data_IF_066259818216
#
_entry.id   IF_066259818216
#
_cell.length_a   1.000
_cell.length_b   1.000
_cell.length_c   1.000
_cell.angle_alpha   90.00
_cell.angle_beta   90.00
_cell.angle_gamma   90.00
#
_symmetry.space_group_name_H-M   'P 1'
#
loop_
_entity.id
_entity.type
_entity.pdbx_description
1 polymer ?
#
# COMPACT_ATOMS: atom_id res chain seq x y z
N UNK A 1 62.40 8.83 -17.21
CA UNK A 1 61.43 9.42 -15.94
C UNK A 1 60.13 9.52 -16.47
N UNK A 2 59.05 9.42 -15.90
CA UNK A 2 57.70 8.89 -15.60
C UNK A 2 56.58 9.90 -16.38
N UNK A 3 56.18 9.47 -17.57
CA UNK A 3 54.54 9.89 -18.18
C UNK A 3 53.86 9.82 -17.08
N UNK A 4 52.96 10.39 -16.21
CA UNK A 4 52.26 10.28 -15.09
C UNK A 4 50.73 10.56 -15.50
N UNK A 5 49.86 9.27 -16.41
CA UNK A 5 48.24 9.39 -16.61
C UNK A 5 47.82 10.09 -15.49
N UNK A 6 46.63 10.84 -16.23
CA UNK A 6 45.99 12.05 -14.74
C UNK A 6 44.30 10.68 -15.82
N UNK A 7 44.25 9.58 -15.32
CA UNK A 7 42.45 9.12 -15.13
C UNK A 7 42.11 8.98 -13.75
N UNK A 8 40.78 9.67 -13.78
CA UNK A 8 39.95 8.90 -12.88
C UNK A 8 39.54 10.20 -11.96
N UNK A 9 38.46 10.69 -12.24
CA UNK A 9 37.44 10.93 -11.55
C UNK A 9 36.23 11.36 -11.78
N UNK A 10 34.73 10.20 -12.76
CA UNK A 10 33.66 11.01 -12.85
C UNK A 10 32.75 9.74 -12.80
N UNK A 11 32.92 8.72 -11.55
CA UNK A 11 31.28 8.00 -11.63
C UNK A 11 31.53 8.25 -9.76
N UNK A 12 30.63 8.96 -9.48
CA UNK A 12 29.87 9.30 -8.12
C UNK A 12 28.78 9.74 -8.51
N UNK A 13 27.48 10.02 -9.51
CA UNK A 13 27.15 10.88 -9.19
C UNK A 13 25.31 10.31 -9.30
N UNK A 14 25.01 9.24 -9.60
CA UNK A 14 23.71 8.49 -9.24
C UNK A 14 23.06 7.68 -8.83
N UNK A 15 23.64 7.61 -7.86
CA UNK A 15 23.30 6.91 -6.10
C UNK A 15 22.16 7.51 -5.12
N UNK A 16 22.77 9.12 -5.25
CA UNK A 16 22.45 9.98 -3.92
C UNK A 16 21.28 10.69 -4.06
N UNK A 17 20.84 10.61 -5.44
CA UNK A 17 19.54 11.42 -6.01
C UNK A 17 18.20 10.36 -6.06
N UNK A 18 18.24 9.10 -6.12
CA UNK A 18 16.98 7.92 -5.78
C UNK A 18 16.63 8.31 -4.61
N UNK A 19 17.85 8.20 -3.46
CA UNK A 19 17.12 8.42 -2.10
C UNK A 19 16.34 9.39 -1.49
N UNK A 20 17.12 10.82 -1.99
CA UNK A 20 16.41 11.83 -1.79
C UNK A 20 15.12 12.40 -2.32
N UNK A 21 14.97 11.54 -3.15
CA UNK A 21 13.58 11.50 -4.08
C UNK A 21 12.38 10.73 -3.18
N UNK A 22 13.01 9.53 -2.83
CA UNK A 22 12.11 8.93 -2.14
C UNK A 22 11.61 9.79 -0.85
N UNK A 23 12.74 10.14 -0.26
CA UNK A 23 12.46 10.74 1.06
C UNK A 23 11.56 12.37 1.17
N UNK A 24 11.99 12.67 0.07
CA UNK A 24 10.78 13.96 -0.09
C UNK A 24 9.45 13.24 -0.67
N UNK A 25 9.11 12.34 -1.35
CA UNK A 25 8.21 12.06 -1.87
C UNK A 25 7.56 11.30 -0.54
N UNK A 26 8.18 10.85 0.28
CA UNK A 26 7.20 10.72 1.54
C UNK A 26 6.76 11.84 2.59
N UNK A 27 7.46 12.84 2.78
CA UNK A 27 7.58 13.94 3.14
C UNK A 27 6.05 14.68 3.03
N UNK A 28 6.37 14.65 1.43
CA UNK A 28 4.84 15.62 0.38
C UNK A 28 3.77 14.79 1.05
N UNK A 29 3.99 13.39 0.89
CA UNK A 29 2.69 12.43 1.60
C UNK A 29 2.38 12.12 3.01
N UNK A 30 3.27 12.07 3.72
CA UNK A 30 3.22 12.52 5.05
C UNK A 30 2.48 14.40 5.23
N UNK A 31 2.55 15.07 4.96
CA UNK A 31 2.10 16.12 4.87
C UNK A 31 0.71 16.34 4.36
N UNK A 32 0.40 15.77 3.23
CA UNK A 32 -1.34 16.03 2.47
C UNK A 32 -1.75 14.93 3.65
N UNK A 33 -1.61 13.90 4.34
CA UNK A 33 -1.89 12.92 5.38
C UNK A 33 -2.56 14.21 6.23
N UNK A 34 -1.35 14.87 6.86
CA UNK A 34 -1.62 15.47 8.54
C UNK A 34 -2.63 17.24 7.69
N UNK A 35 -2.74 17.82 6.65
CA UNK A 35 -3.53 18.79 6.12
C UNK A 35 -5.07 18.05 5.92
N UNK A 36 -5.02 16.90 5.57
CA UNK A 36 -6.41 16.38 5.47
C UNK A 36 -7.31 16.11 6.76
N UNK A 37 -6.01 15.17 7.84
CA UNK A 37 -6.79 14.73 8.96
C UNK A 37 -6.57 16.10 9.85
N UNK A 38 -6.42 16.96 9.95
CA UNK A 38 -6.89 18.44 10.57
C UNK A 38 -8.00 19.08 9.88
N UNK A 39 -8.18 18.84 8.71
CA UNK A 39 -9.60 19.18 7.73
C UNK A 39 -10.49 18.12 8.93
N UNK A 40 -10.16 16.78 8.31
CA UNK A 40 -11.19 15.94 8.96
C UNK A 40 -11.75 16.05 10.96
N UNK A 41 -10.80 16.49 11.47
CA UNK A 41 -10.42 16.67 13.12
C UNK A 41 -11.53 18.23 12.98
N UNK A 42 -11.86 19.50 12.62
CA UNK A 42 -12.05 20.11 12.13
C UNK A 42 -13.51 19.90 11.81
N UNK A 43 -14.14 19.19 10.88
CA UNK A 43 -15.09 18.75 10.50
C UNK A 43 -15.67 18.11 11.71
N UNK A 44 -15.34 16.91 12.64
CA UNK A 44 -15.82 16.44 13.48
C UNK A 44 -16.08 17.22 15.04
N UNK A 45 -15.13 17.88 15.05
CA UNK A 45 -15.38 19.32 15.79
C UNK A 45 -16.06 19.50 15.62
N UNK A 46 -16.92 20.53 14.31
CA UNK A 46 -18.11 21.03 14.18
C UNK A 46 -19.35 20.19 14.00
N UNK A 47 -19.27 19.14 13.91
CA UNK A 47 -20.40 17.59 14.29
C UNK A 47 -20.63 17.87 15.96
N UNK A 48 -19.69 17.48 16.46
CA UNK A 48 -19.92 17.99 18.13
C UNK A 48 -20.63 19.50 18.68
N UNK A 49 -19.60 20.27 18.00
CA UNK A 49 -19.98 21.85 18.54
C UNK A 49 -21.73 22.12 18.38
N UNK A 50 -21.84 21.78 17.08
CA UNK A 50 -23.59 21.66 16.33
C UNK A 50 -24.14 20.09 17.17
N UNK A 51 -23.99 19.42 17.44
CA UNK A 51 -24.65 18.32 17.99
C UNK A 51 -25.41 17.57 17.23
N UNK A 52 -24.87 17.46 16.40
CA UNK A 52 -25.90 16.63 14.76
C UNK A 52 -25.73 15.26 15.53
N UNK A 53 -26.55 14.22 15.10
CA UNK A 53 -26.91 12.64 14.96
C UNK A 53 -25.39 12.17 14.88
N UNK A 54 -24.62 12.55 13.59
CA UNK A 54 -23.56 12.34 13.55
C UNK A 54 -22.40 12.32 14.65
N UNK A 55 -22.58 13.78 15.43
CA UNK A 55 -21.91 13.67 16.91
C UNK A 55 -22.16 12.62 17.79
N UNK A 56 -23.18 11.85 17.66
CA UNK A 56 -23.13 10.52 18.81
C UNK A 56 -23.32 9.32 17.68
N UNK A 57 -22.86 9.61 16.70
CA UNK A 57 -22.76 7.59 16.12
C UNK A 57 -21.99 6.74 17.28
N UNK A 58 -22.36 5.60 16.93
CA UNK A 58 -21.37 4.91 17.97
C UNK A 58 -20.45 3.94 16.48
N UNK A 59 -20.84 4.39 15.46
CA UNK A 59 -20.36 3.72 14.27
C UNK A 59 -18.95 4.62 13.49
N UNK A 60 -18.20 3.82 13.83
CA UNK A 60 -16.78 4.72 13.26
C UNK A 60 -16.69 4.79 11.55
N UNK A 61 -17.58 4.32 10.96
CA UNK A 61 -17.86 4.64 9.66
C UNK A 61 -18.53 5.40 9.36
N UNK A 62 -19.24 6.15 10.09
CA UNK A 62 -20.13 7.32 9.93
C UNK A 62 -19.50 8.53 9.86
N UNK A 63 -18.41 8.44 10.52
CA UNK A 63 -17.48 9.52 10.43
C UNK A 63 -16.56 10.01 9.22
N UNK A 64 -16.59 8.99 8.63
CA UNK A 64 -15.84 9.02 7.14
C UNK A 64 -16.59 8.98 5.60
N UNK A 65 -17.68 8.47 6.18
CA UNK A 65 -19.37 8.44 5.18
C UNK A 65 -19.24 9.94 4.58
N UNK A 66 -19.42 10.18 3.02
CA UNK A 66 -18.97 11.34 2.44
C UNK A 66 -18.44 12.03 2.84
N UNK A 67 -16.54 11.93 3.62
CA UNK A 67 -16.06 13.05 3.61
C UNK A 67 -15.09 13.36 2.69
N UNK A 68 -15.14 14.25 2.49
CA UNK A 68 -13.55 14.39 1.13
C UNK A 68 -12.52 14.86 1.58
N UNK A 69 -12.10 15.44 2.76
CA UNK A 69 -10.64 14.44 3.47
C UNK A 69 -10.14 13.08 3.48
N UNK A 70 -11.26 12.41 4.17
CA UNK A 70 -10.92 11.22 4.03
C UNK A 70 -10.73 10.49 2.74
N UNK A 71 -11.25 10.91 1.84
CA UNK A 71 -11.59 10.55 0.43
C UNK A 71 -9.92 11.16 -0.36
N UNK A 72 -9.89 12.07 0.32
CA UNK A 72 -8.14 12.74 -0.42
C UNK A 72 -7.08 12.21 0.26
N UNK A 73 -7.54 11.40 1.51
CA UNK A 73 -6.44 10.46 1.78
C UNK A 73 -6.24 9.29 1.17
N UNK A 74 -7.26 8.64 0.93
CA UNK A 74 -7.48 7.26 0.31
C UNK A 74 -6.80 7.25 -1.28
N UNK A 75 -6.92 8.58 -1.81
CA UNK A 75 -6.42 8.91 -3.11
C UNK A 75 -5.22 9.03 -3.15
N UNK A 76 -4.43 8.75 -1.95
CA UNK A 76 -3.37 9.21 -2.22
C UNK A 76 -2.35 7.35 -2.62
N UNK A 77 -2.97 6.83 -2.71
CA UNK A 77 -2.80 5.41 -3.11
C UNK A 77 -1.88 4.91 -1.95
N UNK A 78 -1.16 3.83 -2.83
CA UNK A 78 -0.45 2.88 -1.96
C UNK A 78 0.99 3.67 -1.15
N UNK A 79 1.53 4.61 -1.49
CA UNK A 79 2.73 5.29 -0.97
C UNK A 79 1.95 5.73 0.29
N UNK A 80 0.24 5.90 1.08
CA UNK A 80 -0.14 6.65 1.72
C UNK A 80 0.13 5.49 3.05
N UNK A 81 0.14 4.00 2.70
CA UNK A 81 0.02 2.80 3.22
C UNK A 81 0.90 2.79 4.44
N UNK A 82 2.39 2.95 3.99
CA UNK A 82 3.01 3.03 5.51
C UNK A 82 3.43 4.03 6.04
N UNK A 83 2.81 5.20 5.80
CA UNK A 83 2.03 6.64 6.87
C UNK A 83 1.64 6.34 7.76
N UNK A 84 0.64 5.66 7.46
CA UNK A 84 -0.55 5.39 8.26
C UNK A 84 -0.90 4.53 9.20
N UNK A 85 0.32 3.09 8.39
CA UNK A 85 0.48 1.91 9.47
C UNK A 85 1.49 2.88 10.46
N UNK A 86 2.69 3.82 10.14
CA UNK A 86 3.38 4.17 11.12
C UNK A 86 2.65 4.99 12.23
N UNK A 87 1.50 6.27 11.51
CA UNK A 87 0.83 6.43 12.47
C UNK A 87 -0.11 5.76 13.77
N UNK A 88 -1.00 4.40 13.07
CA UNK A 88 -1.12 3.65 14.42
C UNK A 88 -0.36 3.61 15.26
N UNK A 89 1.19 3.02 14.43
CA UNK A 89 2.04 2.91 15.78
C UNK A 89 2.59 3.16 16.60
N UNK A 90 2.85 4.72 16.67
CA UNK A 90 3.19 6.16 17.15
C UNK A 90 2.21 6.29 18.18
N UNK A 91 0.57 5.90 17.68
CA UNK A 91 -0.39 6.02 18.77
C UNK A 91 -0.47 6.11 20.45
N UNK A 92 -0.69 6.66 21.17
CA UNK A 92 -0.54 6.57 22.49
C UNK A 92 -2.03 5.64 22.61
N UNK A 93 -3.03 5.65 22.17
CA UNK A 93 -4.08 4.31 22.18
C UNK A 93 -4.93 4.16 21.26
N UNK A 94 -6.06 3.19 21.09
CA UNK A 94 -6.67 3.05 20.26
C UNK A 94 -8.41 3.95 20.09
N UNK A 95 -7.67 5.08 19.35
CA UNK A 95 -8.75 6.08 19.23
C UNK A 95 -9.40 5.70 17.93
N UNK A 96 -10.41 6.75 17.61
CA UNK A 96 -11.06 7.24 16.09
C UNK A 96 -10.20 7.04 15.20
N UNK A 97 -8.99 8.21 15.47
CA UNK A 97 -8.24 8.12 14.20
C UNK A 97 -7.63 6.72 14.00
N UNK A 98 -7.18 5.69 15.22
CA UNK A 98 -6.36 4.66 14.42
C UNK A 98 -7.49 3.85 13.84
N UNK A 99 -8.71 3.63 13.80
CA UNK A 99 -9.66 2.96 12.80
C UNK A 99 -9.51 3.66 11.64
N UNK A 100 -9.79 5.34 11.96
CA UNK A 100 -9.52 6.21 10.28
C UNK A 100 -8.37 5.50 9.54
N UNK A 101 -7.29 5.52 9.97
CA UNK A 101 -6.15 4.64 9.33
C UNK A 101 -6.13 3.49 8.78
N UNK A 102 -7.02 2.42 9.93
CA UNK A 102 -7.15 1.22 9.45
C UNK A 102 -7.72 0.96 8.18
N UNK A 103 -9.23 1.75 8.32
CA UNK A 103 -9.69 1.94 7.23
C UNK A 103 -9.09 2.29 5.68
N UNK A 104 -8.44 3.25 6.29
CA UNK A 104 -8.24 3.97 4.69
C UNK A 104 -7.11 2.78 4.14
N UNK A 105 -6.10 1.98 5.07
CA UNK A 105 -5.26 1.09 4.58
C UNK A 105 -5.91 -0.01 3.75
N UNK A 106 -7.22 -0.51 4.62
CA UNK A 106 -7.92 -1.56 3.73
C UNK A 106 -8.60 -0.94 2.59
N UNK A 107 -9.15 -0.17 2.83
CA UNK A 107 -9.53 0.24 1.01
C UNK A 107 -8.49 0.56 -0.01
N UNK A 108 -7.16 1.52 0.75
CA UNK A 108 -6.00 1.58 -0.33
C UNK A 108 -5.54 0.18 -0.72
N UNK A 109 -5.12 -0.61 0.44
CA UNK A 109 -4.95 -1.61 -0.04
C UNK A 109 -5.47 -3.11 -0.88
N UNK A 110 -7.01 -2.79 -1.18
CA UNK A 110 -8.24 -3.46 -1.41
C UNK A 110 -7.93 -4.94 -0.91
N UNK A 111 -7.88 -4.84 1.02
CA UNK A 111 -7.58 -6.46 1.67
C UNK A 111 -9.22 -5.95 2.71
N UNK A 112 -9.50 -6.83 3.09
CA UNK A 112 -10.67 -6.71 4.24
C UNK A 112 -9.68 -7.84 5.21
N UNK A 113 -9.22 -7.19 6.36
CA UNK A 113 -8.79 -7.92 7.41
C UNK A 113 -10.23 -8.57 8.36
N UNK A 114 -11.19 -8.02 8.00
CA UNK A 114 -12.77 -8.57 8.77
C UNK A 114 -13.26 -9.63 8.23
N UNK A 115 -12.85 -9.50 7.10
CA UNK A 115 -13.59 -10.91 6.25
C UNK A 115 -13.21 -12.39 6.73
N UNK A 116 -11.86 -12.26 7.52
CA UNK A 116 -11.48 -13.58 8.10
C UNK A 116 -11.57 -13.68 9.75
N UNK A 117 -12.25 -14.25 10.92
CA UNK A 117 -12.12 -14.33 12.14
C UNK A 117 -10.88 -14.57 12.51
N UNK A 118 -9.74 -15.07 12.22
CA UNK A 118 -8.71 -15.07 12.55
C UNK A 118 -7.96 -13.65 12.50
N UNK A 119 -7.98 -12.42 11.60
CA UNK A 119 -7.55 -11.45 11.29
C UNK A 119 -8.55 -10.21 11.61
N UNK A 120 -9.84 -10.45 12.61
CA UNK A 120 -10.57 -9.63 12.54
C UNK A 120 -9.56 -8.82 13.97
N UNK A 121 -9.95 -7.52 13.66
CA UNK A 121 -9.83 -6.57 14.59
C UNK A 121 -10.43 -5.50 15.00
N UNK A 122 -10.09 -5.24 16.42
CA UNK A 122 -11.30 -4.13 17.28
C UNK A 122 -10.29 -3.13 17.84
N UNK A 123 -8.99 -2.41 17.62
CA UNK A 123 -8.16 -1.64 17.53
C UNK A 123 -7.45 -1.58 16.83
N UNK A 124 -6.80 -0.18 17.04
CA UNK A 124 -5.46 0.40 15.96
C UNK A 124 -4.42 -0.74 16.18
N UNK A 125 -4.15 -1.03 17.21
CA UNK A 125 -2.71 -1.89 17.40
C UNK A 125 -3.21 -3.26 17.06
N UNK A 126 -4.08 -4.02 17.46
CA UNK A 126 -4.26 -5.06 16.57
C UNK A 126 -4.61 -5.54 15.14
N UNK A 127 -5.07 -4.44 14.51
CA UNK A 127 -4.64 -4.12 13.47
C UNK A 127 -3.65 -4.00 12.43
N UNK A 128 -2.63 -3.41 13.01
CA UNK A 128 -1.58 -2.85 12.90
C UNK A 128 -0.63 -4.28 12.85
N UNK A 129 -0.50 -5.33 13.81
CA UNK A 129 -0.04 -6.19 14.29
C UNK A 129 -0.65 -7.57 13.20
N UNK A 130 -2.51 -7.76 12.74
CA UNK A 130 -2.79 -8.52 11.52
C UNK A 130 -1.95 -7.73 10.52
N UNK A 131 -1.90 -6.90 10.34
CA UNK A 131 -1.70 -5.49 8.88
C UNK A 131 0.00 -6.65 8.66
N UNK A 132 0.90 -6.56 9.24
CA UNK A 132 1.99 -7.12 9.86
C UNK A 132 2.69 -8.28 9.29
N UNK A 133 0.98 -8.65 10.05
CA UNK A 133 1.52 -10.44 10.13
C UNK A 133 0.80 -10.97 8.59
N UNK A 134 0.08 -10.43 8.24
CA UNK A 134 -0.98 -10.14 6.29
C UNK A 134 0.38 -10.33 5.53
N UNK A 135 1.12 -8.94 5.85
CA UNK A 135 2.35 -8.34 4.46
C UNK A 135 3.10 -9.26 4.59
N UNK A 136 4.11 -9.88 5.74
CA UNK A 136 4.76 -11.00 5.82
C UNK A 136 4.59 -12.06 5.40
N UNK A 137 3.36 -13.05 4.84
CA UNK A 137 3.30 -14.11 4.27
C UNK A 137 2.88 -13.62 2.63
N UNK A 138 2.75 -12.37 2.40
CA UNK A 138 2.34 -12.56 1.20
C UNK A 138 3.40 -13.00 0.01
N UNK A 139 4.57 -12.93 0.32
CA UNK A 139 6.24 -13.26 -1.20
C UNK A 139 5.44 -14.61 -0.94
N UNK A 140 5.16 -16.12 0.38
CA UNK A 140 4.87 -17.22 0.39
C UNK A 140 3.74 -17.84 -0.27
N UNK A 141 2.65 -17.07 -0.18
CA UNK A 141 0.95 -16.74 -0.32
C UNK A 141 1.54 -17.01 -1.82
N UNK A 142 1.81 -15.80 -2.62
CA UNK A 142 1.68 -15.77 -3.84
C UNK A 142 2.58 -16.51 -4.23
N UNK A 143 3.57 -17.28 -4.07
CA UNK A 143 4.51 -18.54 -4.69
C UNK A 143 3.78 -19.46 -4.62
N UNK A 144 3.18 -19.99 -3.24
CA UNK A 144 2.13 -21.42 -3.12
C UNK A 144 1.13 -21.41 -4.59
N UNK A 145 0.27 -20.22 -4.22
CA UNK A 145 -1.01 -20.18 -5.16
C UNK A 145 -0.59 -19.82 -6.94
N UNK A 146 0.67 -19.95 -7.44
CA UNK A 146 0.99 -19.49 -8.49
C UNK A 146 1.78 -20.80 -8.85
N UNK A 147 2.03 -21.43 -7.92
CA UNK A 147 2.80 -22.75 -8.34
C UNK A 147 1.72 -24.17 -8.19
N UNK A 148 0.53 -23.52 -7.70
CA UNK A 148 -0.47 -24.90 -7.05
C UNK A 148 -1.01 -25.46 -8.44
N UNK A 149 -1.60 -26.66 -8.42
CA UNK A 149 -2.72 -27.57 -9.13
C UNK A 149 -4.08 -26.75 -9.20
N UNK A 150 -4.54 -25.35 -8.80
CA UNK A 150 -5.52 -24.81 -9.02
C UNK A 150 -5.66 -24.23 -10.19
N UNK A 151 -7.18 -23.97 -10.76
CA UNK A 151 -7.44 -23.26 -12.21
C UNK A 151 -6.88 -22.16 -12.31
N UNK A 152 -7.08 -21.61 -13.56
CA UNK A 152 -6.44 -20.22 -13.57
C UNK A 152 -7.45 -19.58 -13.09
N UNK A 153 -8.95 -19.30 -12.46
CA UNK A 153 -9.73 -18.45 -12.26
C UNK A 153 -9.45 -18.67 -10.62
N UNK A 154 -9.05 -19.77 -10.03
CA UNK A 154 -9.10 -20.36 -8.93
C UNK A 154 -7.75 -19.34 -8.26
N UNK A 155 -6.58 -19.68 -8.78
CA UNK A 155 -5.15 -18.54 -9.04
C UNK A 155 -6.05 -17.34 -8.97
N UNK A 156 -6.22 -17.04 -10.26
CA UNK A 156 -6.72 -15.06 -10.10
C UNK A 156 -7.95 -14.75 -8.86
N UNK A 157 -8.94 -15.85 -8.64
CA UNK A 157 -9.63 -15.38 -7.42
C UNK A 157 -9.08 -15.26 -5.98
N UNK A 158 -7.84 -15.94 -5.78
CA UNK A 158 -6.92 -16.28 -4.65
C UNK A 158 -5.93 -15.03 -4.26
N UNK A 159 -5.08 -15.01 -5.41
CA UNK A 159 -4.37 -13.70 -5.74
C UNK A 159 -5.13 -12.50 -5.58
N UNK A 160 -6.40 -12.13 -6.17
CA UNK A 160 -6.98 -10.31 -5.82
C UNK A 160 -7.41 -10.67 -4.21
N UNK A 161 -7.79 -11.32 -3.48
CA UNK A 161 -8.26 -11.43 -2.02
C UNK A 161 -6.40 -11.51 -1.13
N UNK A 162 -5.24 -11.16 -1.91
CA UNK A 162 -4.14 -10.59 -1.39
C UNK A 162 -3.91 -8.90 -1.60
N UNK A 163 -4.80 -8.91 -2.07
CA UNK A 163 -4.88 -7.37 -2.41
C UNK A 163 -3.09 -6.19 -3.08
N UNK A 164 -3.72 -5.16 -3.05
CA UNK A 164 -2.68 -4.45 -4.05
C UNK A 164 -1.00 -4.61 -3.42
N UNK A 165 -0.88 -4.82 -2.04
CA UNK A 165 0.48 -5.03 -1.51
C UNK A 165 1.17 -6.38 -1.88
N UNK A 166 0.23 -7.54 -2.51
CA UNK A 166 0.65 -8.92 -3.22
C UNK A 166 1.27 -8.62 -4.54
N UNK A 167 1.00 -7.57 -5.08
CA UNK A 167 0.98 -7.12 -7.21
C UNK A 167 2.68 -7.07 -7.49
N UNK A 168 3.65 -6.71 -6.10
CA UNK A 168 4.96 -6.85 -6.72
C UNK A 168 5.89 -8.47 -7.08
N UNK A 169 5.04 -8.97 -6.12
CA UNK A 169 5.17 -10.25 -6.56
C UNK A 169 4.57 -11.41 -7.29
N UNK A 170 2.97 -10.77 -7.41
CA UNK A 170 2.56 -11.48 -8.90
C UNK A 170 3.45 -10.58 -9.88
N UNK A 171 3.91 -9.88 -9.68
CA UNK A 171 4.60 -8.89 -11.24
C UNK A 171 6.08 -10.06 -11.14
N UNK A 172 6.79 -10.45 -10.39
CA UNK A 172 7.89 -11.43 -10.28
C UNK A 172 7.83 -12.61 -10.98
N UNK A 173 6.56 -13.50 -10.58
CA UNK A 173 5.44 -14.60 -11.01
C UNK A 173 5.17 -15.04 -13.04
N UNK A 174 4.54 -13.23 -13.14
CA UNK A 174 4.46 -13.09 -14.33
C UNK A 174 5.90 -13.17 -14.95
N UNK A 175 6.94 -11.96 -14.46
CA UNK A 175 8.16 -11.60 -15.81
C UNK A 175 8.64 -13.33 -15.69
N UNK A 176 8.78 -14.28 -15.08
CA UNK A 176 8.55 -15.92 -14.81
C UNK A 176 8.04 -16.37 -15.81
N UNK A 177 6.76 -15.81 -16.66
CA UNK A 177 6.44 -16.82 -17.66
C UNK A 177 4.73 -16.97 -17.45
N UNK A 178 4.46 -16.56 -16.18
CA UNK A 178 3.14 -16.99 -15.27
C UNK A 178 2.06 -15.98 -16.03
N UNK A 179 1.81 -15.77 -17.68
CA UNK A 179 1.33 -14.65 -18.10
C UNK A 179 -0.03 -14.84 -17.61
N UNK A 180 -0.87 -15.48 -17.20
CA UNK A 180 -2.20 -16.27 -16.69
C UNK A 180 -2.75 -15.81 -15.39
N UNK A 181 -1.32 -14.95 -14.55
CA UNK A 181 -1.40 -14.19 -13.55
C UNK A 181 -1.77 -12.46 -13.68
N UNK A 182 -1.55 -12.37 -14.73
CA UNK A 182 -1.49 -10.94 -15.64
C UNK A 182 -2.77 -10.09 -15.23
N UNK A 183 -3.90 -10.50 -15.14
CA UNK A 183 -5.27 -10.21 -14.70
C UNK A 183 -5.26 -9.85 -13.45
N UNK A 184 -4.81 -10.15 -12.47
CA UNK A 184 -4.99 -9.51 -11.37
C UNK A 184 -4.35 -8.45 -10.88
N UNK A 185 -2.92 -8.24 -11.19
CA UNK A 185 -2.16 -6.68 -11.81
C UNK A 185 -2.90 -5.97 -12.51
N UNK A 186 -4.20 -6.05 -13.37
CA UNK A 186 -5.13 -5.49 -14.07
C UNK A 186 -5.93 -4.99 -13.56
N UNK A 187 -6.32 -6.10 -12.28
CA UNK A 187 -7.64 -5.52 -11.40
C UNK A 187 -7.14 -4.86 -10.44
N UNK A 188 -5.45 -4.77 -9.59
CA UNK A 188 -5.03 -4.62 -8.23
C UNK A 188 -4.82 -2.95 -8.26
N UNK A 189 -4.05 -2.85 -9.62
CA UNK A 189 -3.35 -1.53 -9.60
C UNK A 189 -4.40 -0.60 -10.14
N UNK A 190 -4.26 0.75 -9.69
CA UNK A 190 -4.86 1.48 -10.12
C UNK A 190 -5.10 2.31 -11.96
N UNK A 191 -6.10 2.71 -12.42
CA UNK A 191 -6.19 2.92 -13.63
C UNK A 191 -4.98 3.95 -13.88
N UNK A 192 -4.55 5.06 -13.09
CA UNK A 192 -3.58 6.21 -13.20
C UNK A 192 -2.18 5.48 -13.49
N UNK A 193 -2.02 4.10 -13.46
CA UNK A 193 -0.54 3.53 -13.24
C UNK A 193 -0.58 2.29 -14.37
N UNK A 194 -2.03 2.16 -14.90
CA UNK A 194 -2.30 1.31 -16.18
C UNK A 194 -2.50 1.75 -17.28
N UNK A 195 -1.71 2.86 -17.16
CA UNK A 195 -2.03 3.20 -18.89
C UNK A 195 -1.47 2.86 -20.00
N UNK A 196 -0.72 1.42 -19.89
CA UNK A 196 -0.03 0.88 -20.57
C UNK A 196 -1.18 -0.63 -20.49
N UNK A 197 -1.80 -0.96 -20.08
CA UNK A 197 -2.43 -2.16 -20.00
C UNK A 197 -2.83 -3.07 -21.35
N UNK A 198 -2.80 -2.09 -22.45
CA UNK A 198 -3.38 -2.59 -23.65
C UNK A 198 -1.64 -3.60 -24.07
N UNK A 199 -0.84 -4.34 -23.24
CA UNK A 199 0.33 -4.83 -23.45
C UNK A 199 -0.09 -6.17 -24.43
N UNK A 200 0.20 -6.08 -25.67
CA UNK A 200 0.64 -7.69 -26.41
C UNK A 200 1.62 -8.47 -25.85
N UNK A 201 2.41 -8.61 -24.60
CA UNK A 201 3.49 -9.30 -24.37
C UNK A 201 3.50 -8.53 -22.53
N UNK A 202 2.99 -9.83 -22.02
CA UNK A 202 2.45 -9.62 -20.57
C UNK A 202 3.88 -9.54 -19.62
N UNK A 203 4.76 -10.36 -20.17
CA UNK A 203 6.09 -10.38 -19.16
C UNK A 203 6.60 -9.45 -20.17
N UNK A 204 7.02 -8.57 -20.99
CA UNK A 204 7.87 -7.64 -21.48
C UNK A 204 7.64 -6.77 -20.30
N UNK A 205 6.15 -6.33 -20.43
CA UNK A 205 5.33 -5.27 -19.68
C UNK A 205 5.85 -5.48 -18.35
N UNK A 206 5.42 -6.64 -17.60
CA UNK A 206 6.69 -6.92 -15.73
C UNK A 206 7.75 -6.43 -15.93
N UNK A 207 8.80 -6.72 -17.18
CA UNK A 207 10.14 -6.42 -17.03
C UNK A 207 10.42 -4.75 -16.66
N UNK A 208 9.68 -4.05 -18.00
CA UNK A 208 9.91 -2.55 -17.87
C UNK A 208 8.77 -1.91 -16.76
N UNK A 209 7.93 -2.52 -15.64
CA UNK A 209 6.88 -2.10 -14.79
C UNK A 209 7.30 -2.50 -13.76
N UNK A 210 7.85 -3.49 -13.27
CA UNK A 210 8.29 -4.03 -12.04
C UNK A 210 8.78 -2.84 -11.01
N UNK A 211 9.77 -2.11 -11.82
CA UNK A 211 10.51 -1.07 -10.79
C UNK A 211 9.45 0.24 -9.91
N UNK A 212 8.18 0.13 -10.94
CA UNK A 212 7.24 1.30 -10.26
C UNK A 212 6.85 0.72 -9.06
N UNK A 213 7.14 -0.57 -8.51
CA UNK A 213 6.25 -1.27 -7.09
C UNK A 213 7.61 -1.82 -6.39
N UNK A 214 8.91 -1.05 -6.76
CA UNK A 214 9.81 -1.55 -5.20
C UNK A 214 9.52 -1.07 -4.80
N UNK A 215 9.31 -0.19 -3.72
CA UNK A 215 8.62 0.55 -2.66
C UNK A 215 7.39 0.06 -1.68
N UNK A 216 6.37 -0.11 -2.61
CA UNK A 216 5.38 -1.27 -2.09
C UNK A 216 6.48 -2.62 -1.37
N UNK A 217 7.35 -3.19 -2.42
CA UNK A 217 7.99 -4.64 -2.46
C UNK A 217 8.76 -4.39 -1.13
N UNK A 218 9.96 -3.48 -1.08
CA UNK A 218 10.52 -2.98 -0.26
C UNK A 218 9.49 -3.07 1.40
N UNK A 219 8.66 -2.36 1.51
CA UNK A 219 7.68 -1.86 2.43
C UNK A 219 6.91 -3.38 2.84
N UNK A 220 6.74 -4.20 2.05
CA UNK A 220 6.06 -5.55 2.36
C UNK A 220 7.55 -6.56 2.88
N UNK A 221 8.37 -6.68 2.46
CA UNK A 221 9.82 -7.69 2.78
C UNK A 221 10.23 -6.70 4.04
N UNK A 222 9.87 -5.85 4.36
CA UNK A 222 10.58 -5.41 5.83
C UNK A 222 9.69 -6.07 6.84
N UNK A 223 8.85 -6.50 6.35
CA UNK A 223 7.59 -7.09 7.66
C UNK A 223 7.96 -8.38 8.02
N UNK A 224 9.30 -9.05 6.92
CA UNK A 224 9.65 -10.39 7.28
C UNK A 224 10.60 -10.45 8.66
N UNK A 225 11.04 -9.54 9.12
CA UNK A 225 12.11 -9.66 10.15
C UNK A 225 11.03 -9.41 11.66
N UNK A 226 9.62 -9.56 11.60
CA UNK A 226 9.36 -9.38 12.99
C UNK A 226 8.55 -10.77 13.62
#
# INVERSE_FOLDING_TARGET
>A
MNKKLVVGIFVLGFAVTSSLYAVRANASVEKQIDQNLNGLAKQLQTEVVNKTDLSMSSNPYDYIKNSTEYSKIVNLGPDAIPILEKKIDESEGSGLFDYIFATAIEEISKVNLKEEQSTTWDTGNKFSEKWKVKLSTLPGEVEKIANSDLSGDEKITSLKKLGLPAVPFIIDQVEGGKTELFPVVQSLVPDSQAESLAATDEVQWAKENKDKFDDLKKYVLSKNNL
#
